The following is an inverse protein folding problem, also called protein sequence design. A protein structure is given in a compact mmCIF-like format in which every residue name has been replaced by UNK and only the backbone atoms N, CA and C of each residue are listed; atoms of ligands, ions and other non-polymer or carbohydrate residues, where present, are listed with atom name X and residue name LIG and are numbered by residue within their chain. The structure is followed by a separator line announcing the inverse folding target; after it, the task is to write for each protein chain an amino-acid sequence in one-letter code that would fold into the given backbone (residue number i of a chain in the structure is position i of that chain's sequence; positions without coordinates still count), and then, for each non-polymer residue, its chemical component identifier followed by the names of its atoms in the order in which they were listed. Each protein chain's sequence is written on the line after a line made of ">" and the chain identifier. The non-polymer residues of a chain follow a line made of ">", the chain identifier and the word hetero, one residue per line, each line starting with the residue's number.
data_IF_071235278340
#
_entry.id   IF_071235278340
#
_cell.length_a   1.000
_cell.length_b   1.000
_cell.length_c   1.000
_cell.angle_alpha   90.00
_cell.angle_beta   90.00
_cell.angle_gamma   90.00
#
_symmetry.space_group_name_H-M   'P 1'
#
loop_
_entity.id
_entity.type
_entity.pdbx_description
1 polymer ?
#
# COMPACT_ATOMS: atom_id res chain seq x y z
N UNK A 1 41.67 2.53 29.02
CA UNK A 1 40.77 1.57 29.59
C UNK A 1 39.39 2.99 29.48
N UNK A 2 39.29 4.29 29.40
CA UNK A 2 37.92 5.21 29.41
C UNK A 2 38.20 5.51 27.90
N UNK A 3 38.68 4.91 26.93
CA UNK A 3 38.58 5.00 25.49
C UNK A 3 38.00 4.14 24.96
N UNK A 4 37.49 2.92 25.61
CA UNK A 4 37.32 1.72 24.88
C UNK A 4 35.46 2.12 25.08
N UNK A 5 35.26 3.02 26.58
CA UNK A 5 33.64 3.12 26.89
C UNK A 5 33.00 4.05 25.72
N UNK A 6 33.77 4.62 25.79
CA UNK A 6 33.45 5.59 24.76
C UNK A 6 33.05 5.29 22.81
N UNK A 7 33.65 4.13 22.72
CA UNK A 7 33.63 3.72 21.21
C UNK A 7 32.44 2.84 21.50
N UNK A 8 31.98 2.35 22.79
CA UNK A 8 30.84 1.47 22.93
C UNK A 8 29.66 2.49 22.43
N UNK A 9 29.69 3.47 23.19
CA UNK A 9 28.50 3.95 23.48
C UNK A 9 28.25 5.28 22.05
N UNK A 10 29.13 5.00 20.78
CA UNK A 10 29.13 5.53 20.42
C UNK A 10 28.51 4.82 18.82
N UNK A 11 28.94 3.71 19.05
CA UNK A 11 28.19 2.52 18.41
C UNK A 11 26.78 2.28 18.35
N UNK A 12 25.98 2.48 19.44
CA UNK A 12 24.95 2.65 19.91
C UNK A 12 24.07 3.50 19.34
N UNK A 13 24.71 5.12 18.73
CA UNK A 13 24.01 5.70 18.03
C UNK A 13 23.74 5.43 16.52
N UNK A 14 24.62 4.14 16.10
CA UNK A 14 24.02 3.83 14.41
C UNK A 14 23.65 2.95 13.88
N UNK A 15 22.26 2.94 14.67
CA UNK A 15 20.49 2.38 14.62
C UNK A 15 20.09 3.05 13.34
N UNK A 16 20.36 2.80 12.03
CA UNK A 16 19.87 3.26 10.86
C UNK A 16 18.39 3.24 10.74
N UNK A 17 17.42 4.38 10.83
CA UNK A 17 16.08 4.27 10.94
C UNK A 17 16.17 4.10 9.22
N UNK A 18 15.50 3.23 9.21
CA UNK A 18 14.88 2.60 7.57
C UNK A 18 13.65 3.08 7.68
N UNK A 19 13.08 3.86 6.96
CA UNK A 19 11.66 4.50 6.55
C UNK A 19 10.95 2.73 6.85
N UNK A 20 9.99 2.64 7.41
CA UNK A 20 9.79 1.97 7.94
C UNK A 20 8.29 1.11 6.23
N UNK A 21 8.97 0.88 6.04
CA UNK A 21 7.98 -0.13 5.06
C UNK A 21 6.84 -0.35 5.79
N UNK A 22 5.08 -0.35 5.43
CA UNK A 22 4.24 -1.05 5.79
C UNK A 22 3.57 -1.69 4.69
N UNK A 23 2.99 -2.76 5.24
CA UNK A 23 1.85 -3.32 4.49
C UNK A 23 0.53 -2.57 4.16
N UNK A 24 0.04 -2.76 3.04
CA UNK A 24 -1.37 -1.67 3.20
C UNK A 24 -2.21 -2.76 2.17
N UNK A 25 -3.28 -2.74 2.59
CA UNK A 25 -4.56 -3.88 1.80
C UNK A 25 -5.56 -2.70 1.25
N UNK A 26 -5.25 -3.14 -0.31
CA UNK A 26 -6.56 -2.60 -0.67
C UNK A 26 -7.01 -2.84 -2.51
N UNK A 27 -7.00 -1.75 -3.15
CA UNK A 27 -7.98 -2.00 -4.24
C UNK A 27 -7.01 -0.79 -5.84
N UNK A 28 -6.82 -0.87 -6.36
CA UNK A 28 -6.27 -0.05 -7.60
C UNK A 28 -7.34 0.06 -8.64
N UNK A 29 -7.63 1.26 -8.59
CA UNK A 29 -8.45 2.38 -9.71
C UNK A 29 -8.30 2.81 -10.49
N UNK A 30 -8.44 2.84 -11.72
CA UNK A 30 -8.03 4.10 -12.80
C UNK A 30 -9.45 5.19 -12.83
N UNK A 31 -9.04 6.42 -12.13
CA UNK A 31 -9.76 7.37 -12.37
C UNK A 31 -9.19 8.79 -12.38
N UNK A 32 -9.91 9.64 -13.13
CA UNK A 32 -9.50 11.08 -13.18
C UNK A 32 -8.01 10.95 -14.00
N UNK A 33 -7.96 10.11 -14.68
CA UNK A 33 -6.81 10.19 -15.75
C UNK A 33 -5.62 9.64 -15.10
N UNK A 34 -5.38 8.88 -13.85
CA UNK A 34 -4.74 8.43 -12.97
C UNK A 34 -5.14 7.48 -12.39
N UNK A 35 -4.30 6.35 -12.18
CA UNK A 35 -4.09 5.16 -11.00
C UNK A 35 -4.02 5.34 -9.65
N UNK A 36 -5.30 5.05 -9.16
CA UNK A 36 -4.87 5.02 -7.46
C UNK A 36 -5.17 3.74 -7.03
N UNK A 37 -4.27 3.97 -5.54
CA UNK A 37 -4.72 2.57 -4.87
C UNK A 37 -5.94 3.20 -3.31
N UNK A 38 -6.65 2.37 -3.52
CA UNK A 38 -8.04 2.48 -2.64
C UNK A 38 -7.60 1.66 -1.24
N UNK A 39 -7.87 2.38 -0.24
CA UNK A 39 -7.17 0.82 1.05
C UNK A 39 -8.46 0.89 1.28
N UNK A 40 -8.34 -0.81 1.76
CA UNK A 40 -9.45 -1.52 2.49
C UNK A 40 -9.77 -0.86 3.91
N UNK A 41 -10.47 -0.03 4.03
CA UNK A 41 -10.79 0.98 5.39
C UNK A 41 -11.99 1.79 5.58
N UNK A 42 -12.89 1.57 6.21
CA UNK A 42 -13.78 2.67 6.82
C UNK A 42 -13.95 4.11 5.57
N UNK A 43 -12.53 4.60 5.82
CA UNK A 43 -12.64 5.73 4.89
C UNK A 43 -12.29 5.82 3.78
N UNK A 44 -11.81 4.38 3.21
CA UNK A 44 -11.28 4.86 1.95
C UNK A 44 -10.64 5.10 1.51
N UNK A 45 -9.32 5.52 2.22
CA UNK A 45 -8.25 6.50 2.04
C UNK A 45 -7.83 6.36 0.41
N UNK A 46 -7.29 6.83 -0.24
CA UNK A 46 -6.88 7.35 -1.49
C UNK A 46 -5.52 7.99 -2.21
N UNK A 47 -4.84 6.75 -2.53
CA UNK A 47 -3.32 7.60 -2.72
C UNK A 47 -3.50 7.58 -3.99
N UNK A 48 -2.10 8.40 -5.10
CA UNK A 48 -1.87 8.31 -5.97
C UNK A 48 -0.77 6.94 -6.03
N UNK A 49 -0.56 6.50 -7.18
CA UNK A 49 0.53 4.99 -6.86
C UNK A 49 1.89 5.72 -7.72
N UNK A 50 2.71 5.28 -7.03
CA UNK A 50 4.24 5.25 -7.51
C UNK A 50 4.84 3.70 -7.60
N UNK A 51 4.85 2.66 -8.40
CA UNK A 51 5.54 1.47 -8.56
C UNK A 51 6.50 1.21 -9.70
N UNK A 52 6.64 0.09 -9.92
CA UNK A 52 8.24 -0.44 -10.54
C UNK A 52 7.21 -0.65 -11.79
N UNK A 53 7.65 -0.91 -12.85
CA UNK A 53 7.07 -0.99 -14.29
C UNK A 53 6.55 -2.43 -14.07
N UNK A 54 7.22 -3.46 -14.04
CA UNK A 54 6.53 -5.17 -13.88
C UNK A 54 5.47 -4.67 -12.57
N UNK A 55 5.65 -4.62 -11.61
CA UNK A 55 4.49 -4.42 -10.78
C UNK A 55 3.03 -3.57 -11.22
N UNK A 56 3.19 -2.78 -11.79
CA UNK A 56 2.15 -1.85 -12.68
C UNK A 56 1.53 -2.89 -13.23
N UNK A 57 2.24 -3.48 -14.26
CA UNK A 57 1.66 -4.38 -14.88
C UNK A 57 0.94 -5.68 -14.61
N UNK A 58 1.55 -6.24 -13.31
CA UNK A 58 0.54 -7.41 -12.46
C UNK A 58 -0.69 -6.48 -12.12
N UNK A 59 -0.84 -5.15 -11.93
CA UNK A 59 -2.26 -4.33 -11.00
C UNK A 59 -3.29 -4.05 -12.23
N UNK A 60 -2.38 -3.81 -13.47
CA UNK A 60 -3.15 -3.91 -15.03
C UNK A 60 -3.97 -5.35 -15.11
N UNK A 61 -3.38 -6.36 -15.27
CA UNK A 61 -3.65 -7.71 -15.28
C UNK A 61 -4.77 -7.96 -14.35
N UNK A 62 -4.56 -7.55 -13.38
CA UNK A 62 -5.60 -7.93 -12.08
C UNK A 62 -6.95 -7.55 -12.70
N UNK A 63 -6.45 -6.13 -12.61
CA UNK A 63 -7.88 -4.63 -13.13
C UNK A 63 -8.97 -5.29 -14.18
N UNK A 64 -7.96 -5.94 -15.04
CA UNK A 64 -8.67 -6.69 -16.67
C UNK A 64 -9.58 -7.94 -16.31
N UNK A 65 -8.94 -8.90 -15.78
CA UNK A 65 -9.50 -10.31 -15.53
C UNK A 65 -10.41 -10.56 -14.48
N UNK A 66 -10.61 -9.46 -13.01
CA UNK A 66 -11.11 -9.63 -12.15
C UNK A 66 -11.86 -8.52 -11.56
N UNK A 67 -12.96 -8.66 -11.33
CA UNK A 67 -14.59 -7.87 -11.10
C UNK A 67 -14.02 -7.34 -9.34
N UNK A 68 -13.77 -8.29 -8.86
CA UNK A 68 -13.60 -7.99 -6.97
C UNK A 68 -12.47 -8.50 -6.68
N UNK A 69 -11.44 -8.27 -6.01
CA UNK A 69 -10.16 -8.15 -5.52
C UNK A 69 -9.52 -7.50 -4.84
N UNK A 70 -9.04 -7.43 -3.94
CA UNK A 70 -7.87 -6.81 -3.03
C UNK A 70 -6.18 -7.30 -2.75
N UNK A 71 -5.54 -7.07 -2.70
CA UNK A 71 -3.97 -7.12 -2.52
C UNK A 71 -3.52 -6.25 -1.36
N UNK A 72 -2.32 -7.25 -0.48
CA UNK A 72 -1.56 -6.92 0.12
C UNK A 72 0.04 -6.17 -0.45
N UNK A 73 0.11 -5.11 -0.24
CA UNK A 73 1.24 -4.16 -0.46
C UNK A 73 2.65 -4.08 -0.05
N UNK A 74 3.93 -3.61 0.07
CA UNK A 74 4.58 -3.55 0.93
C UNK A 74 4.55 -2.39 0.09
N UNK A 75 4.64 -0.91 1.07
CA UNK A 75 4.50 0.04 0.77
C UNK A 75 5.23 1.17 1.82
N UNK A 76 5.15 2.46 1.39
CA UNK A 76 5.30 3.65 2.10
C UNK A 76 4.78 5.10 1.68
N UNK A 77 4.25 5.72 2.42
CA UNK A 77 3.67 6.56 2.02
C UNK A 77 4.52 8.09 2.03
N UNK A 78 4.23 8.65 0.99
CA UNK A 78 4.92 10.52 0.51
C UNK A 78 3.34 11.46 0.70
N UNK A 79 4.04 12.63 1.36
CA UNK A 79 3.39 13.37 1.02
C UNK A 79 3.57 14.56 -0.01
N UNK A 80 2.64 14.36 -1.13
CA UNK A 80 3.92 15.86 -1.88
C UNK A 80 3.55 17.43 -1.31
N UNK A 81 4.14 18.59 -1.92
CA UNK A 81 4.01 19.61 -1.20
C UNK A 81 2.74 20.49 -1.69
N UNK A 82 2.00 19.91 -2.17
CA UNK A 82 -0.02 19.82 -2.85
C UNK A 82 -0.72 19.45 -1.89
N UNK A 83 -0.34 18.68 -1.01
CA UNK A 83 -0.75 17.75 0.09
C UNK A 83 -1.77 16.75 -0.61
N UNK A 84 -0.93 15.72 -1.30
CA UNK A 84 -1.37 14.77 -2.43
C UNK A 84 -0.39 13.84 -1.41
N UNK A 85 -1.18 12.66 -1.09
CA UNK A 85 -0.39 11.16 -0.96
C UNK A 85 0.02 10.48 -1.84
N UNK A 86 1.26 9.82 -1.78
CA UNK A 86 1.38 8.94 -3.02
C UNK A 86 1.86 7.74 -2.17
N UNK A 87 1.52 6.68 -2.83
CA UNK A 87 1.81 5.41 -1.99
C UNK A 87 2.63 4.78 -2.93
N UNK A 88 3.82 4.95 -2.57
CA UNK A 88 5.38 3.96 -2.98
C UNK A 88 4.92 2.68 -3.20
N UNK A 89 4.82 1.86 -3.78
CA UNK A 89 4.83 0.08 -3.65
C UNK A 89 5.73 0.03 -4.09
N UNK A 90 6.75 -1.24 -3.43
CA UNK A 90 7.85 -1.91 -3.26
C UNK A 90 7.57 -3.08 -4.57
N UNK A 91 6.57 -3.32 -4.15
CA UNK A 91 5.51 -5.43 -4.37
C UNK A 91 4.73 -5.52 -3.84
N UNK A 92 3.91 -6.45 -4.12
CA UNK A 92 2.77 -7.04 -4.36
C UNK A 92 3.05 -8.35 -3.44
N UNK A 93 2.39 -8.30 -2.41
CA UNK A 93 2.80 -9.28 -1.11
C UNK A 93 1.53 -10.55 -1.27
N UNK A 94 0.41 -10.51 -1.28
CA UNK A 94 -0.84 -11.22 -1.32
C UNK A 94 -1.72 -10.64 -2.37
N UNK A 95 -2.73 -11.54 -3.20
CA UNK A 95 -3.54 -11.14 -3.88
C UNK A 95 -4.85 -12.42 -3.25
N UNK A 96 -6.12 -11.66 -3.37
CA UNK A 96 -7.21 -11.93 -2.56
C UNK A 96 -8.12 -12.08 -4.05
N UNK A 97 -8.25 -12.88 -4.85
CA UNK A 97 -9.43 -13.23 -6.31
C UNK A 97 -10.43 -13.42 -5.35
N UNK A 98 -11.55 -12.60 -5.97
CA UNK A 98 -13.15 -13.12 -5.40
C UNK A 98 -13.51 -12.70 -4.31
N UNK A 99 -13.15 -11.45 -3.88
CA UNK A 99 -13.26 -11.20 -2.44
C UNK A 99 -13.35 -9.70 -2.48
N UNK A 100 -14.17 -8.81 -1.58
CA UNK A 100 -13.95 -7.42 -1.69
C UNK A 100 -13.34 -6.88 -0.35
N UNK A 101 -12.36 -6.23 -0.02
CA UNK A 101 -11.87 -5.86 1.38
C UNK A 101 -12.83 -4.27 1.74
N UNK A 102 -13.56 -4.11 0.56
CA UNK A 102 -14.08 -3.00 1.18
C UNK A 102 -15.35 -2.52 1.82
N UNK A 103 -16.28 -2.72 2.77
CA UNK A 103 -17.14 -2.54 4.16
C UNK A 103 -18.26 -2.29 2.94
N UNK A 104 -18.45 -1.04 2.17
CA UNK A 104 -19.76 -0.81 1.44
C UNK A 104 -20.27 -1.73 0.42
N UNK A 105 -19.34 -2.32 -0.35
CA UNK A 105 -19.21 -3.18 -0.97
C UNK A 105 -19.63 -4.60 -0.43
N UNK A 106 -19.00 -4.93 0.76
CA UNK A 106 -19.01 -5.85 1.21
C UNK A 106 -20.90 -6.22 1.52
N UNK A 107 -20.95 -5.07 2.70
CA UNK A 107 -22.50 -4.78 2.48
C UNK A 107 -23.83 -5.20 1.47
N UNK A 108 -23.57 -4.13 0.00
CA UNK A 108 -24.29 -4.63 -1.20
C UNK A 108 -24.46 -5.37 -0.96
N UNK A 109 -23.23 -6.82 -0.95
CA UNK A 109 -23.00 -8.05 -1.74
C UNK A 109 -23.35 -9.01 -0.63
N UNK A 110 -23.61 -8.89 0.52
CA UNK A 110 -24.47 -9.39 1.98
C UNK A 110 -26.16 -8.97 1.48
N UNK A 111 -26.48 -7.67 1.01
CA UNK A 111 -27.96 -7.66 1.14
C UNK A 111 -28.41 -8.21 0.02
N UNK A 112 -27.67 -8.83 -1.36
CA UNK A 112 -28.31 -9.24 -2.72
C UNK A 112 -28.36 -10.56 -2.84
N UNK A 113 -27.48 -11.20 -1.47
CA UNK A 113 -27.80 -12.81 -1.27
C UNK A 113 -28.92 -12.93 -0.64
N UNK A 114 -30.10 -11.87 -0.30
CA UNK A 114 -31.37 -12.34 0.02
C UNK A 114 -32.35 -11.78 -0.54
#
# INVERSE_FOLDING_TARGET
>A
MIRILIFISALLFFIPFTDAEDIFNGTILFKNNDWHFVRCSITQDDYLIETPPETFTQFKELQQQQKNYWVSVLAEVNEQQNGNLILKIEKIDEVHLDETCHLLEALKNFENRE
#
